data_IF_164813951355
#
_entry.id   IF_164813951355
#
_cell.length_a   1.000
_cell.length_b   1.000
_cell.length_c   1.000
_cell.angle_alpha   90.00
_cell.angle_beta   90.00
_cell.angle_gamma   90.00
#
_symmetry.space_group_name_H-M   'P 1'
#
loop_
_entity.id
_entity.type
_entity.pdbx_description
1 polymer ?
#
# COMPACT_ATOMS: atom_id res chain seq x y z
N UNK A 1 -20.36 9.06 -7.80
CA UNK A 1 -20.25 8.71 -9.61
C UNK A 1 -19.40 7.38 -8.91
N UNK A 2 -19.66 6.45 -9.73
CA UNK A 2 -18.41 5.55 -9.97
C UNK A 2 -17.54 5.66 -11.08
N UNK A 3 -16.71 5.15 -10.47
CA UNK A 3 -14.94 5.15 -11.09
C UNK A 3 -14.83 4.25 -12.12
N UNK A 4 -13.99 4.16 -13.30
CA UNK A 4 -13.88 3.09 -13.86
C UNK A 4 -13.19 2.14 -14.00
N UNK A 5 -12.65 0.78 -14.13
CA UNK A 5 -11.59 0.15 -13.53
C UNK A 5 -10.71 -0.51 -14.93
N UNK A 6 -9.93 -1.29 -14.75
CA UNK A 6 -9.38 -1.67 -15.94
C UNK A 6 -8.29 -3.11 -15.77
N UNK A 7 -8.07 -4.37 -16.09
CA UNK A 7 -7.58 -5.47 -15.98
C UNK A 7 -6.31 -5.05 -16.58
N UNK A 8 -5.33 -5.08 -15.49
CA UNK A 8 -3.80 -5.64 -16.13
C UNK A 8 -3.22 -6.39 -15.88
N UNK A 9 -2.89 -7.10 -16.88
CA UNK A 9 -1.79 -8.71 -17.24
C UNK A 9 -0.85 -8.38 -17.02
N UNK A 10 0.26 -9.25 -16.56
CA UNK A 10 1.80 -9.21 -16.23
C UNK A 10 1.95 -10.45 -16.36
N UNK A 11 2.85 -10.64 -17.40
CA UNK A 11 3.41 -12.17 -17.51
C UNK A 11 5.23 -12.19 -16.65
N UNK A 12 4.98 -12.59 -15.39
CA UNK A 12 6.87 -12.60 -15.09
C UNK A 12 7.33 -14.30 -15.43
N UNK A 13 8.56 -13.96 -15.89
CA UNK A 13 9.69 -15.38 -15.95
C UNK A 13 10.02 -15.50 -14.56
N UNK A 14 9.82 -16.43 -13.78
CA UNK A 14 10.94 -16.38 -12.32
C UNK A 14 12.57 -16.89 -13.09
N UNK A 15 13.00 -17.07 -12.10
CA UNK A 15 14.98 -17.09 -11.65
C UNK A 15 15.29 -18.56 -12.75
N UNK A 16 13.72 -19.70 -12.15
CA UNK A 16 13.87 -21.13 -12.88
C UNK A 16 13.66 -21.20 -14.26
N UNK A 17 12.95 -19.89 -14.95
CA UNK A 17 12.48 -19.94 -16.18
C UNK A 17 10.92 -20.17 -16.53
N UNK A 18 10.55 -20.55 -14.66
CA UNK A 18 9.24 -20.60 -15.18
C UNK A 18 7.75 -19.82 -15.73
N UNK A 19 7.30 -19.49 -16.01
CA UNK A 19 6.49 -18.45 -16.59
C UNK A 19 4.86 -18.49 -15.33
N UNK A 20 4.78 -17.62 -15.13
CA UNK A 20 3.96 -16.75 -13.88
C UNK A 20 3.13 -15.89 -14.48
N UNK A 21 1.16 -15.84 -14.18
CA UNK A 21 1.03 -14.94 -14.82
C UNK A 21 -0.38 -14.43 -13.96
N UNK A 22 0.18 -13.12 -13.96
CA UNK A 22 -0.31 -11.93 -13.17
C UNK A 22 -1.62 -11.33 -13.68
N UNK A 23 -2.63 -11.27 -13.33
CA UNK A 23 -3.71 -10.19 -13.65
C UNK A 23 -3.89 -9.16 -11.69
N UNK A 24 -4.39 -8.15 -12.23
CA UNK A 24 -4.66 -7.17 -11.21
C UNK A 24 -5.94 -6.04 -11.64
N UNK A 25 -6.86 -6.25 -10.99
CA UNK A 25 -7.93 -5.45 -11.16
C UNK A 25 -7.38 -3.63 -10.36
N UNK A 26 -7.32 -2.83 -11.59
CA UNK A 26 -6.76 -1.34 -11.21
C UNK A 26 -8.39 -0.90 -11.48
N UNK A 27 -7.81 0.75 -10.74
CA UNK A 27 -9.40 2.08 -10.45
C UNK A 27 -8.47 2.76 -11.42
N UNK A 28 -9.35 3.55 -12.32
CA UNK A 28 -9.22 4.52 -13.14
C UNK A 28 -9.07 6.16 -12.21
N UNK A 29 -8.06 6.40 -11.08
CA UNK A 29 -7.90 7.21 -10.67
C UNK A 29 -8.24 8.46 -11.22
N UNK A 30 -7.78 8.80 -12.59
CA UNK A 30 -7.93 9.78 -13.28
C UNK A 30 -9.68 10.14 -13.04
N UNK A 31 -10.62 9.23 -12.46
CA UNK A 31 -12.07 9.99 -12.85
C UNK A 31 -12.36 9.87 -11.80
N UNK A 32 -11.31 10.26 -10.90
CA UNK A 32 -11.64 10.25 -9.32
C UNK A 32 -11.86 12.00 -8.92
N UNK A 33 -13.23 12.17 -8.11
CA UNK A 33 -13.24 13.86 -8.32
C UNK A 33 -12.26 14.13 -7.05
N UNK A 34 -11.87 15.17 -6.88
CA UNK A 34 -11.56 15.74 -5.20
C UNK A 34 -12.00 15.56 -4.01
N UNK A 35 -13.38 15.46 -4.46
CA UNK A 35 -14.19 15.02 -2.85
C UNK A 35 -14.48 13.75 -2.40
N UNK A 36 -13.79 12.51 -3.22
CA UNK A 36 -13.07 10.89 -3.10
C UNK A 36 -12.10 11.15 -1.88
N UNK A 37 -11.50 12.04 -1.47
CA UNK A 37 -10.31 11.98 -0.73
C UNK A 37 -10.09 12.90 0.08
N UNK A 38 -9.31 12.91 1.13
CA UNK A 38 -8.88 14.29 1.64
C UNK A 38 -7.36 14.38 1.27
N UNK A 39 -6.77 13.28 1.47
CA UNK A 39 -5.02 13.17 1.64
C UNK A 39 -4.80 11.72 0.52
N UNK A 40 -3.99 12.32 -0.23
CA UNK A 40 -3.11 11.37 -1.53
C UNK A 40 -1.55 10.95 -0.86
N UNK A 41 -0.74 12.31 -0.33
CA UNK A 41 0.37 12.09 -0.06
C UNK A 41 1.27 11.05 0.95
N UNK A 42 1.62 10.35 0.40
CA UNK A 42 2.54 8.98 1.46
C UNK A 42 3.97 9.56 1.71
N UNK A 43 4.21 9.78 2.69
CA UNK A 43 5.77 10.06 2.32
C UNK A 43 6.24 8.93 2.06
N UNK A 44 7.86 9.08 1.63
CA UNK A 44 8.87 7.92 0.66
C UNK A 44 10.47 7.53 1.54
N UNK A 45 10.75 6.55 2.11
CA UNK A 45 11.80 6.59 2.34
C UNK A 45 13.27 6.99 1.84
N UNK A 46 13.84 7.87 2.45
CA UNK A 46 14.78 8.62 2.47
C UNK A 46 15.86 7.12 1.67
N UNK A 47 16.73 7.57 0.96
CA UNK A 47 17.55 6.90 0.55
C UNK A 47 18.83 6.79 1.86
N UNK A 48 19.03 7.95 2.74
CA UNK A 48 20.06 8.51 3.22
C UNK A 48 19.75 7.93 4.65
N UNK A 49 18.69 7.90 5.55
CA UNK A 49 17.67 7.21 5.78
C UNK A 49 18.23 5.78 6.15
N UNK A 50 17.79 5.09 4.81
CA UNK A 50 18.19 3.38 4.78
C UNK A 50 19.89 3.03 5.06
N UNK A 51 20.40 4.21 4.72
CA UNK A 51 22.21 4.04 4.44
C UNK A 51 22.29 3.99 5.50
N UNK A 52 21.88 5.35 6.59
CA UNK A 52 22.38 5.00 7.82
C UNK A 52 21.44 4.43 8.94
N UNK A 53 20.73 3.56 8.80
CA UNK A 53 20.32 2.62 9.62
C UNK A 53 20.91 0.99 9.22
N UNK A 54 21.25 0.83 8.08
CA UNK A 54 22.35 -0.17 7.55
C UNK A 54 23.97 -0.47 8.19
N UNK A 55 24.21 0.97 8.21
CA UNK A 55 25.72 0.88 8.89
C UNK A 55 25.20 0.99 9.94
N UNK A 56 24.34 1.77 10.92
CA UNK A 56 24.84 1.26 12.58
C UNK A 56 24.11 0.08 12.94
N UNK A 57 23.24 -0.64 11.53
CA UNK A 57 22.55 -2.39 12.04
C UNK A 57 24.37 -2.94 12.12
N UNK A 58 25.39 -2.55 10.88
CA UNK A 58 26.24 -3.15 10.89
C UNK A 58 27.19 -2.99 11.94
N UNK A 59 27.42 -2.09 12.24
CA UNK A 59 28.35 -1.61 13.40
C UNK A 59 28.20 -2.05 14.50
N UNK A 60 26.70 -2.02 14.97
CA UNK A 60 26.20 -2.79 16.50
C UNK A 60 25.79 -4.84 16.20
N UNK A 61 26.04 -4.99 15.00
CA UNK A 61 26.12 -6.42 14.61
C UNK A 61 24.69 -7.05 14.67
N UNK A 62 23.67 -6.16 14.63
CA UNK A 62 22.13 -6.19 13.94
C UNK A 62 22.37 -6.98 13.02
N UNK A 63 21.08 -8.43 13.56
CA UNK A 63 20.29 -9.18 12.24
C UNK A 63 19.22 -8.23 11.10
N UNK A 64 19.64 -7.65 10.10
CA UNK A 64 18.27 -6.90 9.17
C UNK A 64 17.61 -8.07 9.12
N UNK A 65 16.37 -8.22 8.80
CA UNK A 65 15.08 -8.99 7.99
C UNK A 65 14.60 -7.78 7.53
N UNK A 66 13.76 -8.67 6.10
CA UNK A 66 13.71 -7.69 4.75
C UNK A 66 12.27 -8.52 5.02
N UNK A 67 10.70 -7.48 4.80
CA UNK A 67 9.64 -7.92 4.89
C UNK A 67 9.20 -7.37 3.78
N UNK A 68 8.75 -8.25 2.58
CA UNK A 68 8.01 -7.35 1.54
C UNK A 68 6.44 -7.68 1.91
N UNK A 69 5.33 -7.37 1.88
CA UNK A 69 3.78 -7.22 2.01
C UNK A 69 3.14 -7.36 1.06
N UNK A 70 2.74 -8.78 0.65
CA UNK A 70 2.18 -8.92 -0.42
C UNK A 70 0.21 -8.02 -0.54
N UNK A 71 0.02 -7.31 -1.64
CA UNK A 71 -0.94 -6.65 -2.10
C UNK A 71 -1.35 -5.45 -0.89
N UNK A 72 -0.41 -5.14 -0.31
CA UNK A 72 -0.47 -3.54 1.01
C UNK A 72 -1.91 -3.03 0.26
N UNK A 73 -1.98 -2.32 -1.18
CA UNK A 73 -3.07 -1.63 -0.76
C UNK A 73 -4.31 -1.98 -0.31
N UNK A 74 -4.85 -3.76 -0.66
CA UNK A 74 -5.84 -3.82 -0.64
C UNK A 74 -6.26 -4.23 1.02
N UNK A 75 -5.14 -4.16 2.01
CA UNK A 75 -4.95 -4.69 3.45
C UNK A 75 -5.95 -3.16 3.98
N UNK A 76 -5.72 -1.97 3.18
CA UNK A 76 -5.76 -0.56 3.80
C UNK A 76 -7.06 -0.13 3.48
N UNK A 77 -7.67 -0.07 4.70
CA UNK A 77 -9.48 0.77 4.85
C UNK A 77 -9.44 2.05 3.90
N UNK A 78 -10.51 2.18 3.37
CA UNK A 78 -11.05 3.49 2.91
C UNK A 78 -11.73 4.66 3.99
N UNK A 79 -11.30 5.84 3.93
CA UNK A 79 -11.78 6.53 4.67
C UNK A 79 -13.49 7.32 3.99
N UNK A 80 -13.45 7.26 2.81
CA UNK A 80 -14.22 7.43 1.87
C UNK A 80 -15.21 6.51 1.36
N UNK A 81 -16.05 6.74 0.93
CA UNK A 81 -17.13 5.37 -0.21
C UNK A 81 -16.85 5.66 -1.63
N UNK A 82 -15.88 4.51 -2.01
CA UNK A 82 -15.65 4.35 -3.22
C UNK A 82 -16.20 3.71 -3.72
N UNK A 83 -17.08 3.98 -5.32
CA UNK A 83 -17.86 3.19 -6.18
C UNK A 83 -16.87 2.52 -7.31
N UNK A 84 -16.96 1.49 -7.59
CA UNK A 84 -16.10 1.47 -8.92
C UNK A 84 -17.25 0.63 -9.69
N UNK A 85 -16.97 0.98 -11.28
CA UNK A 85 -17.89 0.33 -12.50
C UNK A 85 -17.24 -1.05 -12.34
N UNK A 86 -18.70 -1.98 -12.91
CA UNK A 86 -17.99 -3.71 -12.94
C UNK A 86 -16.56 -3.97 -13.76
N UNK A 87 -15.17 -4.93 -13.29
CA UNK A 87 -15.02 -5.16 -14.39
C UNK A 87 -15.69 -5.79 -15.61
N UNK A 88 -14.91 -5.31 -16.66
CA UNK A 88 -15.04 -6.41 -17.88
C UNK A 88 -15.16 -7.70 -17.24
N UNK A 89 -15.84 -8.73 -17.80
CA UNK A 89 -15.67 -10.15 -17.85
C UNK A 89 -16.73 -10.54 -16.36
N UNK A 90 -16.78 -9.62 -15.48
CA UNK A 90 -18.12 -9.57 -14.38
C UNK A 90 -19.56 -8.68 -14.36
N UNK A 91 -20.32 -9.86 -15.25
CA UNK A 91 -22.18 -9.26 -15.37
C UNK A 91 -22.80 -10.00 -14.44
N UNK A 92 -22.38 -10.74 -13.22
CA UNK A 92 -23.00 -11.50 -12.74
C UNK A 92 -24.54 -11.09 -11.65
N UNK A 93 -24.67 -9.80 -11.85
CA UNK A 93 -26.07 -9.23 -11.57
C UNK A 93 -27.01 -8.32 -12.08
N UNK A 94 -27.80 -8.39 -12.88
CA UNK A 94 -28.66 -7.04 -13.50
C UNK A 94 -29.32 -5.96 -13.04
N UNK A 95 -29.13 -6.47 -11.53
CA UNK A 95 -29.68 -5.40 -10.09
C UNK A 95 -28.79 -4.24 -9.73
N UNK A 96 -27.10 -4.25 -10.42
CA UNK A 96 -26.31 -3.57 -9.56
C UNK A 96 -25.18 -3.20 -10.49
N UNK A 97 -25.55 -1.42 -10.94
CA UNK A 97 -24.41 -1.32 -11.86
C UNK A 97 -22.97 -0.60 -11.33
N UNK A 98 -22.67 -0.69 -10.32
CA UNK A 98 -21.53 -0.98 -9.81
C UNK A 98 -21.50 -1.62 -8.37
N UNK A 99 -19.86 -1.57 -7.66
CA UNK A 99 -19.35 -2.75 -6.69
C UNK A 99 -18.93 -1.27 -5.67
N UNK A 100 -19.26 -1.34 -4.44
CA UNK A 100 -18.92 -1.12 -3.13
C UNK A 100 -17.37 -1.09 -2.62
N UNK A 101 -16.37 -0.45 -3.31
CA UNK A 101 -14.79 -0.96 -2.51
C UNK A 101 -15.01 -1.14 -0.80
N UNK A 102 -14.23 -2.00 -0.62
CA UNK A 102 -14.24 -1.88 1.44
C UNK A 102 -12.76 -1.71 1.54
N UNK A 103 -11.15 -1.90 0.78
CA UNK A 103 -10.62 -1.89 1.30
C UNK A 103 -10.20 -0.59 -0.27
N UNK A 104 -8.69 -0.32 0.12
CA UNK A 104 -8.01 1.12 -1.07
C UNK A 104 -7.59 -0.46 -2.02
N UNK A 105 -7.39 -0.17 -3.04
CA UNK A 105 -7.43 -0.84 -4.61
C UNK A 105 -6.35 0.42 -5.23
N UNK A 106 -5.27 -0.31 -6.34
CA UNK A 106 -4.54 0.12 -6.79
C UNK A 106 -5.37 1.14 -7.79
N UNK A 107 -4.70 2.26 -8.11
CA UNK A 107 -4.74 3.26 -8.74
C UNK A 107 -5.36 4.31 -8.80
N UNK A 108 -6.55 3.80 -7.30
CA UNK A 108 -6.65 5.10 -6.82
C UNK A 108 -6.08 6.41 -5.81
N UNK A 109 -6.09 7.42 -6.09
CA UNK A 109 -5.41 8.54 -5.53
C UNK A 109 -4.64 8.52 -4.46
N UNK A 110 -5.43 8.21 -3.98
CA UNK A 110 -5.36 8.11 -2.26
C UNK A 110 -4.39 6.77 -1.49
N UNK A 111 -4.40 5.53 -2.28
CA UNK A 111 -4.33 4.08 -2.33
C UNK A 111 -2.57 4.09 -1.23
N UNK A 112 -2.34 5.18 -1.43
CA UNK A 112 -0.40 5.45 -1.20
C UNK A 112 -0.98 5.59 0.55
N UNK A 113 -1.82 6.83 0.59
CA UNK A 113 -1.82 7.56 1.61
C UNK A 113 -2.55 6.64 2.65
N UNK A 114 -3.52 5.86 2.23
CA UNK A 114 -4.64 4.70 2.89
C UNK A 114 -3.61 3.90 3.32
N UNK A 115 -2.78 3.55 2.57
CA UNK A 115 -1.42 2.19 3.31
C UNK A 115 -0.39 2.95 4.09
N UNK A 116 -0.15 4.15 3.70
CA UNK A 116 0.98 4.58 5.21
C UNK A 116 0.20 5.17 5.70
N UNK A 117 -1.41 5.49 6.61
CA UNK A 117 -1.94 5.08 7.15
C UNK A 117 -2.05 3.93 8.62
N UNK A 118 -2.52 2.65 7.60
CA UNK A 118 -2.71 1.39 7.84
C UNK A 118 -1.60 1.34 9.01
N UNK A 119 0.05 0.86 7.93
CA UNK A 119 1.08 0.69 8.37
C UNK A 119 1.38 1.59 9.50
N UNK A 120 1.69 2.91 9.55
CA UNK A 120 2.21 2.98 10.59
C UNK A 120 1.20 2.80 12.45
N UNK A 121 -0.40 2.98 12.42
CA UNK A 121 -1.07 2.92 13.28
C UNK A 121 -0.72 1.18 13.60
N UNK A 122 -0.57 0.26 12.87
CA UNK A 122 -0.18 -1.03 13.29
C UNK A 122 0.77 -1.01 13.81
N UNK A 123 2.51 0.24 13.57
CA UNK A 123 3.38 0.25 13.91
C UNK A 123 3.49 0.54 15.32
N UNK A 124 2.45 1.34 15.59
CA UNK A 124 2.39 2.57 16.97
C UNK A 124 1.82 1.17 17.63
N UNK A 125 0.51 0.81 17.42
CA UNK A 125 0.29 -0.36 18.44
C UNK A 125 0.97 -0.80 19.03
N UNK A 126 2.10 -1.71 17.90
CA UNK A 126 3.13 -2.74 17.80
C UNK A 126 4.20 -2.21 19.39
N UNK A 127 3.81 -0.19 19.52
CA UNK A 127 5.07 0.37 20.44
C UNK A 127 6.35 0.77 19.64
N UNK A 128 6.09 1.18 18.64
CA UNK A 128 7.01 1.72 17.70
C UNK A 128 6.72 3.41 17.27
N UNK A 129 8.09 3.76 16.93
CA UNK A 129 7.20 5.15 17.49
C UNK A 129 8.06 6.06 15.90
N UNK A 130 7.65 7.17 15.04
CA UNK A 130 8.35 7.37 14.40
C UNK A 130 9.52 8.45 14.82
N UNK A 131 10.18 8.56 13.63
CA UNK A 131 11.32 9.46 14.19
C UNK A 131 11.31 10.84 13.38
N UNK A 132 11.11 12.34 14.15
CA UNK A 132 11.43 13.50 13.57
C UNK A 132 11.74 13.73 12.22
N UNK A 133 13.10 13.17 11.94
CA UNK A 133 13.89 13.54 10.66
C UNK A 133 13.70 12.91 9.73
N UNK A 134 12.74 11.77 9.91
CA UNK A 134 12.30 10.65 8.60
C UNK A 134 10.72 10.26 8.96
N UNK A 135 9.73 10.32 8.24
CA UNK A 135 8.18 9.85 8.81
C UNK A 135 8.30 8.26 8.82
N UNK A 136 9.71 7.65 7.49
CA UNK A 136 9.40 6.54 7.63
C UNK A 136 10.51 5.26 8.42
N UNK A 137 10.83 5.95 9.17
CA UNK A 137 12.10 5.59 10.06
C UNK A 137 11.21 5.39 11.41
N UNK A 138 10.80 4.30 12.37
CA UNK A 138 10.57 3.86 13.30
C UNK A 138 11.39 3.23 14.51
N UNK A 139 10.95 3.87 16.02
CA UNK A 139 12.30 3.52 16.72
C UNK A 139 11.41 2.66 17.52
N UNK A 140 11.85 1.30 18.23
CA UNK A 140 10.80 0.60 19.58
C UNK A 140 11.91 0.65 20.36
N UNK A 141 11.93 1.08 21.33
CA UNK A 141 13.06 0.76 22.94
C UNK A 141 12.63 -0.64 23.64
N UNK A 142 13.55 -1.45 23.74
CA UNK A 142 13.43 -3.23 24.49
C UNK A 142 14.65 -3.62 25.05
N UNK A 143 14.20 -3.38 26.71
CA UNK A 143 15.30 -3.56 27.26
C UNK A 143 16.60 -2.38 27.91
N UNK A 144 16.37 -1.31 27.47
CA UNK A 144 17.05 -0.20 27.22
C UNK A 144 18.23 -0.27 25.98
N UNK A 145 17.65 -0.93 25.62
CA UNK A 145 18.57 -0.96 23.85
C UNK A 145 17.18 -0.28 22.84
N UNK A 146 18.23 0.53 21.79
CA UNK A 146 17.27 0.97 20.35
C UNK A 146 17.21 -0.31 19.38
#
# INVERSE_FOLDING_TARGET
NAIGCKWIYKLKTGVDGKISHKARLVAQGFDQSPTDYDEVFAPSLKATTLRAALVWAAKMKYRINHLDVETAYLLAPLQHAIYLKKPLGYNTDEKTDCWKLKKSLYGLKQSGYEWNQCIVNELTRLGFVAGMADPCLFRKESDGEI
#
